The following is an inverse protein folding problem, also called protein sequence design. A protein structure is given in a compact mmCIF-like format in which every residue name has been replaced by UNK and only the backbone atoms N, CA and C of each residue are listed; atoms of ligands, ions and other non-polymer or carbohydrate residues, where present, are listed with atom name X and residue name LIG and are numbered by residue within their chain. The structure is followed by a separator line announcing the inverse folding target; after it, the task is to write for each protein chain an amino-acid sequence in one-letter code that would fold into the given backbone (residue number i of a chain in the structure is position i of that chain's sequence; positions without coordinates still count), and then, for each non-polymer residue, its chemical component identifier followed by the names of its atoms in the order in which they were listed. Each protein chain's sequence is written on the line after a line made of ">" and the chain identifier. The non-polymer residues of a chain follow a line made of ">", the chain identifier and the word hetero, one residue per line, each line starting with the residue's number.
data_IF_739754142285
#
_entry.id   IF_739754142285
#
_cell.length_a   1.000
_cell.length_b   1.000
_cell.length_c   1.000
_cell.angle_alpha   90.00
_cell.angle_beta   90.00
_cell.angle_gamma   90.00
#
_symmetry.space_group_name_H-M   'P 1'
#
loop_
_entity.id
_entity.type
_entity.pdbx_description
1 polymer ?
#
# COMPACT_ATOMS: atom_id res chain seq x y z
N UNK A 1 81.92 -28.58 9.80
CA UNK A 1 81.56 -28.20 8.49
C UNK A 1 80.02 -28.33 8.40
N UNK A 2 79.18 -27.51 9.11
CA UNK A 2 77.81 -27.44 9.22
C UNK A 2 76.76 -25.81 8.64
N UNK A 3 76.00 -26.19 7.58
CA UNK A 3 75.64 -25.09 6.64
C UNK A 3 74.65 -24.91 7.13
N UNK A 4 74.19 -24.08 7.51
CA UNK A 4 72.67 -23.35 8.70
C UNK A 4 72.11 -23.44 7.17
N UNK A 5 70.72 -23.97 7.04
CA UNK A 5 69.94 -23.90 6.47
C UNK A 5 68.46 -23.67 7.45
N UNK A 6 68.00 -22.27 7.28
CA UNK A 6 67.16 -21.99 8.38
C UNK A 6 66.47 -20.55 7.21
N UNK A 7 65.62 -21.38 6.14
CA UNK A 7 65.17 -21.10 4.99
C UNK A 7 63.97 -20.13 5.92
N UNK A 8 63.86 -18.80 5.64
CA UNK A 8 62.81 -18.14 6.25
C UNK A 8 61.23 -18.50 6.10
N UNK A 9 60.59 -19.39 6.87
CA UNK A 9 59.20 -19.51 6.92
C UNK A 9 58.90 -18.37 7.61
N UNK A 10 58.78 -17.38 6.77
CA UNK A 10 58.08 -15.72 7.13
C UNK A 10 56.85 -15.93 5.98
N UNK A 11 56.41 -17.45 5.82
CA UNK A 11 54.80 -17.59 5.47
C UNK A 11 53.86 -16.68 5.86
N UNK A 12 53.51 -15.72 5.77
CA UNK A 12 51.51 -15.36 5.17
C UNK A 12 50.93 -15.41 6.26
N UNK A 13 50.93 -15.04 7.33
CA UNK A 13 49.45 -14.57 7.96
C UNK A 13 49.49 -12.91 8.07
N UNK A 14 49.51 -12.39 6.90
CA UNK A 14 48.53 -10.90 6.44
C UNK A 14 47.10 -12.03 6.09
N UNK A 15 46.10 -12.13 7.93
CA UNK A 15 45.13 -12.11 8.24
C UNK A 15 44.25 -11.33 7.60
N UNK A 16 44.09 -11.37 6.24
CA UNK A 16 43.01 -10.72 5.53
C UNK A 16 41.74 -10.33 6.50
N UNK A 17 41.76 -9.54 7.68
CA UNK A 17 40.18 -9.11 7.81
C UNK A 17 39.33 -9.10 6.80
N UNK A 18 39.03 -9.85 6.15
CA UNK A 18 37.64 -9.87 5.12
C UNK A 18 36.42 -9.29 6.51
N UNK A 19 36.58 -8.05 6.53
CA UNK A 19 35.61 -7.69 7.65
C UNK A 19 34.21 -7.93 6.50
N UNK A 20 33.65 -8.73 7.17
CA UNK A 20 32.32 -9.32 7.18
C UNK A 20 31.34 -8.05 7.32
N UNK A 21 31.77 -7.03 6.94
CA UNK A 21 30.38 -5.88 6.80
C UNK A 21 29.39 -7.04 6.42
N UNK A 22 28.81 -7.83 7.59
CA UNK A 22 27.20 -7.94 8.14
C UNK A 22 26.89 -6.60 7.49
N UNK A 23 26.17 -6.43 6.47
CA UNK A 23 25.09 -5.68 5.98
C UNK A 23 24.34 -5.97 6.96
N UNK A 24 24.38 -5.77 7.69
CA UNK A 24 22.90 -5.09 8.85
C UNK A 24 22.17 -4.61 7.80
N UNK A 25 21.55 -5.34 7.27
CA UNK A 25 20.44 -5.23 5.89
C UNK A 25 19.69 -4.02 6.95
N UNK A 26 19.74 -2.90 7.51
CA UNK A 26 18.49 -2.37 7.51
C UNK A 26 17.90 -2.51 7.22
N UNK A 27 16.80 -2.88 7.88
CA UNK A 27 15.18 -3.82 7.62
C UNK A 27 14.60 -2.36 6.74
N UNK A 28 13.99 -2.76 5.50
CA UNK A 28 13.86 -1.39 4.67
C UNK A 28 12.35 -1.28 5.43
N UNK A 29 12.29 -0.17 5.23
CA UNK A 29 10.71 0.39 5.68
C UNK A 29 9.55 -0.04 5.48
N UNK A 30 9.55 -0.53 3.72
CA UNK A 30 8.72 -1.86 2.89
C UNK A 30 8.62 -3.03 3.83
N UNK A 31 9.69 -3.67 4.68
CA UNK A 31 9.91 -5.09 5.20
C UNK A 31 8.77 -5.09 6.49
N UNK A 32 8.76 -3.18 6.86
CA UNK A 32 7.79 -3.88 8.26
C UNK A 32 6.16 -3.76 7.76
N UNK A 33 5.73 -3.03 6.78
CA UNK A 33 4.67 -3.42 6.59
C UNK A 33 4.44 -4.44 5.58
N UNK A 34 5.14 -4.95 4.97
CA UNK A 34 4.83 -6.26 3.86
C UNK A 34 3.75 -7.15 5.28
N UNK A 35 2.82 -8.26 4.47
CA UNK A 35 2.10 -8.97 4.53
C UNK A 35 0.43 -8.72 4.36
N UNK A 36 -0.48 -9.37 5.14
CA UNK A 36 -1.42 -9.28 4.94
C UNK A 36 -1.92 -8.57 5.87
N UNK A 37 -3.20 -7.37 5.51
CA UNK A 37 -3.85 -6.34 6.61
C UNK A 37 -5.30 -6.92 6.51
N UNK A 38 -6.46 -7.27 7.37
CA UNK A 38 -7.99 -6.83 7.41
C UNK A 38 -8.53 -5.99 8.05
N UNK A 39 -9.47 -5.48 7.70
CA UNK A 39 -10.57 -4.16 8.44
C UNK A 39 -10.78 -5.17 9.63
N UNK A 40 -11.15 -4.37 10.64
CA UNK A 40 -11.67 -4.84 11.81
C UNK A 40 -13.01 -4.92 11.86
N UNK A 41 -13.74 -4.56 10.90
CA UNK A 41 -14.76 -4.02 10.88
C UNK A 41 -15.46 -3.65 9.57
N UNK A 42 -16.14 -3.47 8.85
CA UNK A 42 -16.61 -3.15 7.50
C UNK A 42 -16.69 -1.23 7.49
N UNK A 43 -16.02 -1.57 6.59
CA UNK A 43 -15.48 0.18 6.12
C UNK A 43 -16.67 0.51 4.93
N UNK A 44 -16.82 1.77 5.51
CA UNK A 44 -17.89 2.18 3.92
C UNK A 44 -17.34 3.18 3.63
N UNK A 45 -17.70 2.92 2.03
CA UNK A 45 -17.01 3.92 0.38
C UNK A 45 -18.49 4.27 0.06
N UNK A 46 -17.72 5.44 -0.39
CA UNK A 46 -18.65 6.34 -1.21
C UNK A 46 -18.48 6.46 -2.34
N UNK A 47 -19.05 5.95 -3.23
CA UNK A 47 -19.31 6.25 -4.83
C UNK A 47 -19.20 7.87 -4.97
N UNK A 48 -18.58 8.39 -6.06
CA UNK A 48 -18.39 9.58 -6.06
C UNK A 48 -18.04 9.95 -7.02
N UNK A 49 -19.36 10.69 -8.17
CA UNK A 49 -19.56 11.19 -9.31
C UNK A 49 -19.34 12.77 -9.93
N UNK A 50 -18.99 13.32 -10.89
CA UNK A 50 -19.75 14.71 -11.49
C UNK A 50 -20.74 14.15 -12.05
N UNK A 51 -20.85 13.06 -13.16
CA UNK A 51 -21.68 13.00 -13.92
C UNK A 51 -23.09 13.11 -13.90
N UNK A 52 -23.41 13.22 -12.94
CA UNK A 52 -25.21 12.99 -12.38
C UNK A 52 -25.92 14.29 -11.92
N UNK A 53 -24.99 15.48 -12.18
CA UNK A 53 -25.85 16.73 -11.94
C UNK A 53 -25.30 17.82 -12.77
N UNK A 54 -25.12 17.56 -14.09
CA UNK A 54 -23.87 18.38 -14.97
C UNK A 54 -23.09 19.53 -13.83
N UNK A 55 -22.79 19.03 -12.59
CA UNK A 55 -21.94 20.00 -11.75
C UNK A 55 -20.38 19.86 -12.03
N UNK A 56 -19.39 20.58 -12.34
CA UNK A 56 -17.90 20.92 -11.99
C UNK A 56 -17.39 20.42 -10.45
N UNK A 57 -18.68 19.55 -9.77
CA UNK A 57 -18.18 18.89 -8.79
C UNK A 57 -18.48 17.13 -8.44
N UNK A 58 -17.42 16.62 -8.11
CA UNK A 58 -17.39 15.32 -7.53
C UNK A 58 -18.50 15.29 -6.24
N UNK A 59 -19.65 14.34 -6.50
CA UNK A 59 -20.54 14.39 -5.36
C UNK A 59 -20.68 12.92 -4.67
N UNK A 60 -20.86 12.63 -3.69
CA UNK A 60 -21.14 11.13 -3.21
C UNK A 60 -23.08 10.99 -3.37
N UNK A 61 -22.96 9.74 -4.38
CA UNK A 61 -23.91 9.22 -5.28
C UNK A 61 -24.94 7.95 -4.32
N UNK A 62 -23.91 7.16 -3.86
CA UNK A 62 -24.48 6.29 -2.87
C UNK A 62 -23.43 5.80 -1.81
N UNK A 63 -23.42 4.96 -1.00
CA UNK A 63 -22.45 3.88 -0.27
C UNK A 63 -22.99 2.62 -0.26
N UNK A 64 -21.62 2.09 0.16
CA UNK A 64 -21.69 0.57 0.20
C UNK A 64 -20.42 -0.36 1.39
N UNK A 65 -20.76 -0.57 2.25
CA UNK A 65 -19.97 -1.88 3.44
C UNK A 65 -19.27 -2.85 2.76
N UNK A 66 -17.91 -3.03 2.72
CA UNK A 66 -16.95 -3.47 2.27
C UNK A 66 -16.05 -4.16 4.16
N UNK A 67 -15.62 -5.65 3.65
CA UNK A 67 -14.88 -5.91 4.60
C UNK A 67 -13.32 -6.02 3.72
N UNK A 68 -12.74 -5.55 3.78
CA UNK A 68 -11.20 -5.12 3.00
C UNK A 68 -10.38 -5.78 3.35
N UNK A 69 -9.28 -6.54 2.76
CA UNK A 69 -7.75 -6.84 2.85
C UNK A 69 -6.92 -6.32 1.95
N UNK A 70 -5.93 -6.22 2.47
CA UNK A 70 -4.94 -5.53 1.57
C UNK A 70 -3.88 -7.06 1.57
N UNK A 71 -2.80 -7.18 0.61
CA UNK A 71 -2.15 -7.60 0.76
C UNK A 71 -0.93 -7.07 -0.23
N UNK A 72 -0.07 -6.67 0.85
CA UNK A 72 1.09 -5.81 0.82
C UNK A 72 2.62 -6.86 0.64
N UNK A 73 3.33 -6.57 -0.76
CA UNK A 73 4.52 -6.87 -1.30
C UNK A 73 5.66 -5.72 -1.23
N UNK A 74 6.27 -5.88 -1.30
CA UNK A 74 7.87 -5.40 -1.64
C UNK A 74 7.49 -5.06 -2.97
N UNK A 75 8.22 -3.67 -3.54
CA UNK A 75 7.61 -3.76 -5.02
C UNK A 75 9.14 -4.40 -5.60
N UNK A 76 8.38 -4.91 -6.40
CA UNK A 76 9.52 -5.46 -7.75
C UNK A 76 10.91 -5.05 -8.21
N UNK A 77 10.80 -3.61 -7.80
CA UNK A 77 11.84 -2.62 -8.31
C UNK A 77 12.90 -2.70 -7.04
N UNK A 78 12.57 -3.39 -6.20
CA UNK A 78 13.44 -3.37 -5.06
C UNK A 78 13.87 -2.54 -4.16
N UNK A 79 13.56 -1.27 -4.13
CA UNK A 79 12.81 0.59 -4.05
C UNK A 79 12.48 0.33 -2.44
N UNK A 80 13.50 0.55 -1.11
CA UNK A 80 13.33 0.15 -0.31
C UNK A 80 12.15 0.61 0.47
N UNK A 81 11.90 1.55 -0.09
CA UNK A 81 10.47 2.44 0.31
C UNK A 81 9.38 2.63 -0.09
N UNK A 82 9.22 1.46 -0.97
CA UNK A 82 8.06 0.91 -1.99
C UNK A 82 7.45 -0.34 -2.13
N UNK A 83 6.19 -0.25 -2.19
CA UNK A 83 5.16 -1.68 -2.02
C UNK A 83 4.66 -1.84 -3.03
N UNK A 84 3.79 -3.07 -3.17
CA UNK A 84 2.82 -3.08 -4.38
C UNK A 84 1.76 -3.58 -3.99
N UNK A 85 0.46 -3.10 -3.78
CA UNK A 85 -0.77 -3.47 -2.98
C UNK A 85 -2.09 -3.75 -3.98
N UNK A 86 -2.35 -5.07 -3.41
CA UNK A 86 -3.53 -5.55 -3.45
C UNK A 86 -4.38 -5.72 -2.70
N UNK A 87 -5.65 -5.39 -3.10
CA UNK A 87 -7.09 -4.75 -2.65
C UNK A 87 -8.19 -5.93 -2.69
N UNK A 88 -8.33 -6.74 -1.76
CA UNK A 88 -9.48 -6.99 -2.01
C UNK A 88 -10.64 -6.85 -1.07
N UNK A 89 -12.16 -6.66 -1.67
CA UNK A 89 -13.11 -6.34 -0.80
C UNK A 89 -14.55 -7.34 -1.49
N UNK A 90 -14.98 -7.33 0.07
CA UNK A 90 -15.72 -8.28 0.08
C UNK A 90 -17.19 -7.64 0.61
N UNK A 91 -18.49 -7.83 0.31
CA UNK A 91 -19.79 -6.68 0.42
C UNK A 91 -19.91 -7.18 1.52
N UNK A 92 -20.61 -6.67 2.75
CA UNK A 92 -20.63 -6.40 4.18
C UNK A 92 -22.12 -6.19 4.19
N UNK A 93 -22.60 -5.46 3.88
CA UNK A 93 -23.64 -5.12 3.52
C UNK A 93 -24.72 -4.34 2.04
N UNK A 94 -25.89 -3.99 2.31
CA UNK A 94 -26.48 -3.20 1.49
C UNK A 94 -25.82 -2.31 0.25
N UNK A 95 -26.00 -2.26 -1.09
CA UNK A 95 -25.75 -0.79 -1.61
C UNK A 95 -27.26 0.33 -1.38
N UNK A 96 -26.59 1.58 -0.44
CA UNK A 96 -27.40 2.69 -0.30
C UNK A 96 -27.38 3.44 -1.20
N UNK A 97 -28.64 3.86 -2.68
CA UNK A 97 -28.14 4.75 -3.03
C UNK A 97 -28.75 6.34 -2.53
N UNK A 98 -28.24 7.26 -2.99
CA UNK A 98 -29.02 8.58 -2.59
C UNK A 98 -29.98 9.35 -3.61
N UNK A 99 -30.13 8.77 -4.55
CA UNK A 99 -31.16 9.31 -5.54
C UNK A 99 -31.25 10.23 -6.02
N UNK A 100 -29.99 11.05 -6.32
CA UNK A 100 -29.64 12.02 -6.86
C UNK A 100 -29.03 12.24 -8.37
N UNK A 101 -29.03 10.97 -9.13
CA UNK A 101 -28.11 10.65 -10.21
C UNK A 101 -29.10 9.40 -11.30
N UNK A 102 -30.00 9.31 -11.95
CA UNK A 102 -31.05 8.56 -12.85
C UNK A 102 -29.98 7.66 -13.73
N UNK A 103 -28.87 8.39 -14.06
CA UNK A 103 -28.22 7.47 -15.05
C UNK A 103 -27.31 7.00 -14.07
N UNK A 104 -27.15 6.75 -13.02
CA UNK A 104 -26.02 5.40 -11.97
C UNK A 104 -26.80 4.37 -12.09
N UNK A 105 -26.19 3.44 -12.79
CA UNK A 105 -27.06 2.18 -12.94
C UNK A 105 -26.77 0.80 -12.21
N UNK A 106 -26.32 1.44 -10.63
CA UNK A 106 -25.62 0.34 -9.93
C UNK A 106 -23.81 0.93 -9.67
N UNK A 107 -22.89 0.55 -8.63
CA UNK A 107 -21.55 0.67 -8.10
C UNK A 107 -21.17 -0.35 -8.99
N UNK A 108 -20.02 -0.48 -9.73
CA UNK A 108 -19.27 -1.78 -10.20
C UNK A 108 -18.47 -1.15 -9.32
N UNK A 109 -17.74 -2.25 -8.45
CA UNK A 109 -16.16 -2.65 -7.65
C UNK A 109 -15.74 -3.34 -8.49
N UNK A 110 -14.79 -3.67 -9.31
CA UNK A 110 -13.49 -4.68 -9.03
C UNK A 110 -13.64 -5.01 -7.97
N UNK A 111 -13.34 -6.86 -7.72
CA UNK A 111 -13.07 -7.43 -6.86
C UNK A 111 -12.32 -7.37 -5.68
N UNK A 112 -10.87 -7.05 -6.89
CA UNK A 112 -9.64 -6.54 -6.64
C UNK A 112 -8.90 -5.37 -7.03
N UNK A 113 -8.27 -4.56 -6.38
CA UNK A 113 -7.56 -3.21 -7.06
C UNK A 113 -6.08 -3.49 -6.75
N UNK A 114 -5.77 -2.33 -7.11
CA UNK A 114 -3.81 -2.82 -7.53
C UNK A 114 -3.74 -1.27 -6.77
N UNK A 115 -2.79 -0.91 -6.10
CA UNK A 115 -1.89 0.08 -5.78
C UNK A 115 -0.39 0.11 -5.79
N UNK A 116 0.28 0.88 -5.85
CA UNK A 116 1.44 1.61 -5.38
C UNK A 116 1.67 2.28 -4.18
N UNK A 117 2.27 2.05 -2.86
CA UNK A 117 2.50 2.42 -2.23
C UNK A 117 4.20 3.30 -1.56
N UNK A 118 4.16 4.60 -1.93
CA UNK A 118 5.78 5.09 -0.67
C UNK A 118 5.01 5.27 0.33
N UNK A 119 6.54 4.41 1.26
CA UNK A 119 6.74 4.89 2.39
C UNK A 119 7.24 5.77 3.13
N UNK A 120 7.05 6.89 3.71
CA UNK A 120 8.27 7.65 4.69
C UNK A 120 7.52 7.39 5.82
N UNK A 121 8.89 7.18 6.87
CA UNK A 121 8.94 6.89 8.26
C UNK A 121 7.53 5.77 8.55
N UNK A 122 6.65 6.62 9.41
CA UNK A 122 4.82 5.79 9.68
C UNK A 122 3.90 5.75 8.58
N UNK A 123 4.63 6.56 7.34
CA UNK A 123 3.61 7.28 6.26
C UNK A 123 3.53 5.89 5.36
N UNK A 124 2.09 6.04 5.04
CA UNK A 124 2.16 5.28 3.22
C UNK A 124 0.96 6.19 2.56
N UNK A 125 1.77 6.76 1.55
CA UNK A 125 1.38 7.30 0.32
C UNK A 125 1.03 6.66 -0.58
N UNK A 126 -0.35 5.96 -1.04
CA UNK A 126 -1.19 5.36 -2.40
C UNK A 126 -1.27 5.78 -3.30
N UNK A 127 -0.72 5.29 -4.26
CA UNK A 127 -0.87 6.17 -5.87
C UNK A 127 -1.76 4.80 -6.65
N UNK A 128 -2.72 5.01 -7.41
CA UNK A 128 -3.38 3.92 -8.32
C UNK A 128 -2.58 3.51 -9.40
N UNK A 129 -2.99 2.61 -10.16
CA UNK A 129 -2.72 2.31 -11.82
C UNK A 129 -2.01 3.81 -12.66
N UNK A 130 -2.42 4.34 -12.81
CA UNK A 130 -2.08 5.74 -13.27
C UNK A 130 -1.03 6.72 -12.67
N UNK A 131 -0.69 6.66 -11.56
CA UNK A 131 -0.06 7.07 -10.77
C UNK A 131 -0.99 8.53 -10.48
N UNK A 132 -1.63 8.25 -9.78
CA UNK A 132 -2.93 9.60 -9.17
C UNK A 132 -2.85 8.99 -7.67
N UNK A 133 -2.60 10.21 -6.84
CA UNK A 133 -2.48 9.58 -5.24
C UNK A 133 -4.25 9.52 -4.92
N UNK A 134 -3.98 7.72 -4.70
CA UNK A 134 -5.45 7.29 -4.26
C UNK A 134 -5.70 7.42 -2.34
N UNK A 135 -4.80 7.59 -1.88
CA UNK A 135 -4.60 8.11 -0.30
C UNK A 135 -3.61 8.41 0.22
N UNK A 136 -3.63 8.50 2.01
CA UNK A 136 -3.18 8.96 3.04
C UNK A 136 -2.98 7.64 4.00
N UNK A 137 -2.42 6.98 4.77
CA UNK A 137 -1.80 6.39 5.87
C UNK A 137 -1.19 6.66 6.60
N UNK A 138 -1.16 6.12 7.78
CA UNK A 138 -0.19 5.65 8.88
C UNK A 138 -0.32 4.51 9.38
N UNK A 139 1.09 4.28 9.64
CA UNK A 139 0.78 2.42 10.16
C UNK A 139 1.67 2.20 11.53
N UNK A 140 1.27 1.47 12.52
CA UNK A 140 2.88 0.58 13.18
C UNK A 140 2.67 -0.46 12.77
N UNK A 141 3.63 -1.43 13.83
CA UNK A 141 3.93 -2.45 13.40
C UNK A 141 2.33 -3.50 12.82
N UNK A 142 1.35 -3.13 13.53
CA UNK A 142 0.06 -3.94 13.71
C UNK A 142 -0.93 -3.38 13.39
N UNK A 143 -0.83 -2.11 13.55
CA UNK A 143 -1.99 -1.59 13.27
C UNK A 143 -2.11 -0.17 12.00
N UNK A 144 -2.90 -0.37 10.63
CA UNK A 144 -2.76 0.85 9.82
C UNK A 144 -4.27 1.68 9.67
N UNK A 145 -3.99 3.02 9.38
CA UNK A 145 -4.76 3.24 9.41
C UNK A 145 -5.30 4.60 8.24
N UNK A 146 -5.99 5.15 7.34
CA UNK A 146 -5.98 6.04 6.81
C UNK A 146 -6.92 6.10 5.99
N UNK A 147 -7.50 7.10 5.01
CA UNK A 147 -8.22 7.43 3.78
C UNK A 147 -8.08 7.38 2.56
N UNK A 148 -8.64 6.27 1.75
CA UNK A 148 -9.15 6.44 0.45
C UNK A 148 -9.96 7.41 -0.36
N UNK A 149 -9.41 7.69 -1.02
CA UNK A 149 -9.97 8.70 -2.46
C UNK A 149 -9.28 8.10 -3.69
N UNK A 150 -9.54 7.72 -4.68
CA UNK A 150 -9.66 6.88 -5.82
C UNK A 150 -10.97 7.59 -6.83
N UNK A 151 -10.05 8.49 -7.50
CA UNK A 151 -10.88 9.01 -8.29
C UNK A 151 -10.57 9.02 -9.80
N UNK A 152 -10.91 8.63 -10.64
CA UNK A 152 -10.43 8.28 -11.84
C UNK A 152 -11.18 9.80 -12.68
N UNK A 153 -10.59 10.21 -12.94
CA UNK A 153 -10.29 11.62 -13.99
C UNK A 153 -10.46 11.24 -15.61
N UNK A 154 -12.03 10.94 -16.56
CA UNK A 154 -11.82 10.90 -17.96
C UNK A 154 -12.83 11.81 -18.14
N UNK A 155 -13.43 11.49 -19.02
CA UNK A 155 -14.74 12.20 -19.50
C UNK A 155 -15.59 12.65 -18.42
N UNK A 156 -16.26 11.61 -17.31
CA UNK A 156 -16.28 12.37 -15.67
C UNK A 156 -15.73 11.43 -14.89
N UNK A 157 -15.57 12.43 -13.88
CA UNK A 157 -14.88 11.65 -12.72
C UNK A 157 -15.81 10.78 -11.94
N UNK A 158 -14.88 10.04 -11.53
CA UNK A 158 -15.96 8.93 -10.71
C UNK A 158 -15.17 7.95 -9.72
N UNK A 159 -15.13 7.40 -8.80
CA UNK A 159 -14.74 6.67 -8.08
C UNK A 159 -15.27 6.30 -6.53
N UNK A 160 -13.95 6.00 -5.65
CA UNK A 160 -14.34 5.77 -4.30
C UNK A 160 -13.91 6.81 -3.44
N UNK A 161 -14.41 6.70 -2.55
CA UNK A 161 -14.03 7.63 -1.36
C UNK A 161 -14.52 7.01 -0.04
N UNK A 162 -13.10 7.19 1.18
CA UNK A 162 -13.95 6.81 2.48
C UNK A 162 -14.15 7.87 3.31
N UNK A 163 -14.89 7.91 4.43
CA UNK A 163 -14.32 9.05 5.04
C UNK A 163 -12.89 9.45 6.45
N UNK A 164 -12.19 10.20 6.54
CA UNK A 164 -11.08 10.74 7.21
C UNK A 164 -11.37 9.51 7.83
N UNK A 165 -9.75 8.83 8.18
CA UNK A 165 -9.48 7.55 8.66
C UNK A 165 -10.32 6.05 8.68
N UNK A 166 -11.14 5.85 8.16
CA UNK A 166 -12.31 4.74 8.06
C UNK A 166 -11.12 3.92 7.57
N UNK A 167 -10.43 3.65 6.77
CA UNK A 167 -9.73 2.45 6.70
C UNK A 167 -9.29 2.53 8.49
N UNK A 168 -9.41 0.79 9.16
CA UNK A 168 -8.87 0.65 10.04
C UNK A 168 -8.25 -0.95 9.99
N UNK A 169 -7.12 -1.36 9.75
CA UNK A 169 -6.59 -2.82 9.53
C UNK A 169 -5.80 -2.81 10.19
N UNK A 170 -5.89 -4.26 11.01
CA UNK A 170 -4.84 -5.20 11.74
C UNK A 170 -4.31 -6.11 10.72
N UNK A 171 -2.62 -6.15 10.92
CA UNK A 171 -1.67 -7.43 10.76
C UNK A 171 -2.13 -8.51 10.80
N UNK A 172 -2.15 -9.64 10.17
CA UNK A 172 -2.96 -10.68 10.33
C UNK A 172 -1.79 -11.86 10.49
#
# INVERSE_FOLDING_TARGET
>A
MKKILWLAVFSFILVVIMGCNLFTSLLSPARKITGTWKSTFPITLYYATDECLNVDTITRVGEQKFNITWIIKQSYNLEPNTVDITVYMEEAGDWNYYGSCELFTGAFWDSEEYYTGVISSTSLTLYDLYGDKAGDFTFTTDLMQGTLKDIYYNFYSFGWESDVNAYKLIKQ
#
